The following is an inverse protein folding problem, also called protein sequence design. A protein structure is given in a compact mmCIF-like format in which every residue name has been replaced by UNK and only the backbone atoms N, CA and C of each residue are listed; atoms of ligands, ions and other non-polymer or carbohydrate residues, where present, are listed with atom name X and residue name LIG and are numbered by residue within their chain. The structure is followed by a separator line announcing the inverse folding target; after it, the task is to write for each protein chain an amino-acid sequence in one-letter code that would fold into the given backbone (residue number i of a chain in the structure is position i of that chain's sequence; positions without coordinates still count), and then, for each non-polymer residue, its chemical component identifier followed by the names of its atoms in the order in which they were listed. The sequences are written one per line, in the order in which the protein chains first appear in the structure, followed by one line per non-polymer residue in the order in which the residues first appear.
data_IF_230680559963
#
_entry.id   IF_230680559963
#
_cell.length_a   1.000
_cell.length_b   1.000
_cell.length_c   1.000
_cell.angle_alpha   90.00
_cell.angle_beta   90.00
_cell.angle_gamma   90.00
#
_symmetry.space_group_name_H-M   'P 1'
#
loop_
_entity.id
_entity.type
_entity.pdbx_description
1 polymer ?
#
# COMPACT_ATOMS: atom_id res chain seq x y z
N UNK A 1 -29.18 -16.24 5.26
CA UNK A 1 -28.38 -16.57 4.28
C UNK A 1 -28.31 -16.23 2.78
N UNK A 2 -30.37 -16.47 2.56
CA UNK A 2 -31.13 -16.38 0.92
C UNK A 2 -30.77 -14.90 0.16
N UNK A 3 -31.33 -13.77 1.63
CA UNK A 3 -31.91 -12.61 0.90
C UNK A 3 -30.24 -12.12 0.74
N UNK A 4 -29.05 -12.79 1.11
CA UNK A 4 -27.72 -11.82 0.71
C UNK A 4 -27.43 -12.67 -0.61
N UNK A 5 -27.43 -13.55 -0.84
CA UNK A 5 -27.18 -14.62 -2.21
C UNK A 5 -27.76 -13.48 -3.43
N UNK A 6 -29.19 -13.61 -3.04
CA UNK A 6 -30.07 -12.67 -4.15
C UNK A 6 -30.01 -11.34 -4.05
N UNK A 7 -29.25 -10.29 -3.35
CA UNK A 7 -28.32 -9.26 -3.50
C UNK A 7 -27.12 -9.32 -4.11
N UNK A 8 -26.26 -10.53 -4.03
CA UNK A 8 -24.79 -10.91 -4.63
C UNK A 8 -25.40 -10.84 -6.26
N UNK A 9 -26.34 -11.83 -6.55
CA UNK A 9 -26.73 -12.11 -7.63
C UNK A 9 -26.94 -10.53 -8.47
N UNK A 10 -28.25 -9.84 -7.83
CA UNK A 10 -28.41 -8.50 -8.40
C UNK A 10 -27.46 -7.40 -8.57
N UNK A 11 -26.77 -7.32 -7.88
CA UNK A 11 -25.45 -6.80 -8.11
C UNK A 11 -24.73 -6.98 -8.60
N UNK A 12 -24.15 -8.10 -9.08
CA UNK A 12 -23.35 -8.82 -9.90
C UNK A 12 -23.72 -8.69 -11.18
N UNK A 13 -25.36 -8.89 -11.67
CA UNK A 13 -26.22 -8.52 -12.59
C UNK A 13 -26.48 -6.89 -13.23
N UNK A 14 -26.55 -6.08 -11.93
CA UNK A 14 -26.37 -5.07 -12.39
C UNK A 14 -25.13 -3.86 -12.95
N UNK A 15 -23.67 -4.61 -12.13
CA UNK A 15 -22.40 -4.59 -12.42
C UNK A 15 -22.14 -4.78 -13.61
N UNK A 16 -22.67 -6.08 -14.42
CA UNK A 16 -22.72 -6.38 -15.63
C UNK A 16 -23.47 -5.95 -17.04
N UNK A 17 -24.34 -5.13 -16.78
CA UNK A 17 -25.25 -4.81 -17.08
C UNK A 17 -24.44 -3.18 -17.23
N UNK A 18 -23.93 -2.68 -16.86
CA UNK A 18 -23.79 -1.41 -16.58
C UNK A 18 -21.90 -1.31 -17.68
N UNK A 19 -21.36 -2.30 -17.14
CA UNK A 19 -19.95 -1.94 -17.67
C UNK A 19 -20.08 -2.34 -19.36
N UNK A 20 -21.64 -3.55 -19.87
CA UNK A 20 -21.65 -3.45 -21.00
C UNK A 20 -22.13 -1.92 -21.62
N UNK A 21 -22.92 -1.77 -21.14
CA UNK A 21 -23.26 -0.07 -21.72
C UNK A 21 -22.16 1.44 -21.59
N UNK A 22 -21.42 0.85 -20.50
CA UNK A 22 -20.02 1.76 -20.98
C UNK A 22 -19.32 1.48 -21.70
N UNK A 23 -18.95 0.18 -21.67
CA UNK A 23 -18.02 -0.05 -23.02
C UNK A 23 -18.97 0.61 -24.29
N UNK A 24 -19.66 0.20 -24.32
CA UNK A 24 -21.08 0.84 -26.02
C UNK A 24 -20.68 2.19 -26.25
N UNK A 25 -20.92 2.94 -24.92
CA UNK A 25 -20.80 4.48 -25.00
C UNK A 25 -19.45 5.27 -24.93
N UNK A 26 -18.63 4.52 -24.27
CA UNK A 26 -17.10 4.64 -24.90
C UNK A 26 -16.81 4.41 -26.24
N UNK A 27 -17.19 3.58 -26.83
CA UNK A 27 -16.78 3.11 -28.32
C UNK A 27 -17.75 4.22 -29.32
N UNK A 28 -19.07 4.81 -28.86
CA UNK A 28 -19.75 5.83 -29.64
C UNK A 28 -19.05 6.93 -29.33
N UNK A 29 -18.89 7.55 -27.84
CA UNK A 29 -17.89 8.84 -27.36
C UNK A 29 -16.32 9.46 -28.23
N UNK A 30 -15.86 7.85 -28.30
CA UNK A 30 -14.37 8.17 -28.77
C UNK A 30 -14.11 9.17 -29.04
N UNK A 31 -14.74 10.09 -30.03
CA UNK A 31 -14.79 11.39 -30.70
C UNK A 31 -14.64 12.54 -30.40
N UNK A 32 -15.10 12.82 -28.66
CA UNK A 32 -15.23 13.53 -27.67
C UNK A 32 -14.37 13.64 -26.27
N UNK A 33 -13.29 13.54 -26.10
CA UNK A 33 -11.82 13.26 -25.15
C UNK A 33 -12.75 13.65 -23.83
N UNK A 34 -13.27 15.29 -23.67
CA UNK A 34 -14.25 15.29 -22.49
C UNK A 34 -14.97 14.61 -21.95
N UNK A 35 -15.79 14.29 -22.79
CA UNK A 35 -17.13 13.33 -21.97
C UNK A 35 -16.61 11.81 -22.13
N UNK A 36 -15.56 11.40 -22.34
CA UNK A 36 -14.91 9.86 -22.00
C UNK A 36 -14.39 10.11 -20.44
N UNK A 37 -13.76 11.13 -20.19
CA UNK A 37 -13.41 11.67 -18.92
C UNK A 37 -14.09 11.67 -17.93
N UNK A 38 -15.38 12.42 -18.07
CA UNK A 38 -16.95 12.50 -16.87
C UNK A 38 -17.01 11.14 -17.15
N UNK A 39 -17.40 10.63 -18.16
CA UNK A 39 -17.48 8.79 -17.71
C UNK A 39 -16.71 7.81 -17.00
N UNK A 40 -15.55 8.27 -17.10
CA UNK A 40 -14.69 7.50 -16.05
C UNK A 40 -14.52 7.81 -15.11
N UNK A 41 -15.26 9.09 -14.57
CA UNK A 41 -14.87 9.62 -13.28
C UNK A 41 -16.58 9.40 -12.73
N UNK A 42 -17.35 8.54 -13.20
CA UNK A 42 -18.92 8.56 -12.89
C UNK A 42 -18.56 6.70 -12.80
N UNK A 43 -17.74 6.25 -13.62
CA UNK A 43 -17.73 4.77 -13.27
C UNK A 43 -16.67 4.10 -12.39
N UNK A 44 -16.05 5.17 -11.64
CA UNK A 44 -14.35 5.12 -11.12
C UNK A 44 -15.64 5.47 -9.74
N UNK A 45 -15.90 6.57 -9.18
CA UNK A 45 -16.78 6.88 -8.17
C UNK A 45 -17.99 5.45 -8.15
N UNK A 46 -18.07 4.97 -9.13
CA UNK A 46 -19.45 3.82 -8.91
C UNK A 46 -18.98 2.32 -8.46
N UNK A 47 -17.61 2.18 -9.17
CA UNK A 47 -16.87 1.23 -8.95
C UNK A 47 -15.91 0.74 -7.36
N UNK A 48 -15.98 2.66 -7.08
CA UNK A 48 -15.84 2.42 -5.71
C UNK A 48 -16.66 2.20 -4.95
N UNK A 49 -18.13 2.62 -5.46
CA UNK A 49 -19.28 2.91 -4.28
C UNK A 49 -19.89 1.22 -4.12
N UNK A 50 -19.36 0.50 -4.66
CA UNK A 50 -19.71 -0.99 -4.76
C UNK A 50 -18.64 -1.85 -4.43
N UNK A 51 -17.40 -1.19 -4.70
CA UNK A 51 -16.70 -2.40 -3.31
C UNK A 51 -16.38 -1.64 -2.35
N UNK A 52 -17.16 -0.53 -1.46
CA UNK A 52 -17.15 -0.21 -0.81
C UNK A 52 -18.19 -0.72 0.48
N UNK A 53 -19.44 -0.95 -1.00
CA UNK A 53 -21.33 -1.57 -0.10
C UNK A 53 -20.51 -3.00 -0.21
N UNK A 54 -19.66 -3.92 -0.86
CA UNK A 54 -18.84 -5.02 -0.90
C UNK A 54 -18.04 -5.26 0.19
N UNK A 55 -17.39 -4.47 0.50
CA UNK A 55 -16.55 -4.52 1.62
C UNK A 55 -17.23 -4.62 2.78
N UNK A 56 -18.19 -3.71 2.52
CA UNK A 56 -19.03 -3.31 4.19
C UNK A 56 -19.80 -4.28 4.61
N UNK A 57 -20.21 -5.33 4.14
CA UNK A 57 -20.75 -6.44 4.23
C UNK A 57 -20.26 -7.15 5.48
N UNK A 58 -18.97 -7.82 5.08
CA UNK A 58 -17.72 -8.83 4.97
C UNK A 58 -16.51 -8.52 6.02
N UNK A 59 -17.10 -8.47 7.11
CA UNK A 59 -16.36 -8.28 8.20
C UNK A 59 -15.65 -9.07 9.16
N UNK A 60 -15.62 -10.74 8.76
CA UNK A 60 -15.25 -11.40 9.87
C UNK A 60 -15.39 -12.63 9.02
N UNK A 61 -14.12 -13.28 8.95
CA UNK A 61 -14.19 -14.57 8.58
C UNK A 61 -13.15 -15.44 9.43
N UNK A 62 -14.18 -16.52 10.38
CA UNK A 62 -14.11 -16.84 11.10
C UNK A 62 -13.41 -18.32 11.30
N UNK A 63 -12.85 -19.66 12.12
CA UNK A 63 -12.69 -20.85 11.75
C UNK A 63 -11.98 -21.26 10.87
N UNK A 64 -10.88 -20.33 10.41
CA UNK A 64 -10.35 -20.69 9.17
C UNK A 64 -9.22 -21.92 9.67
N UNK A 65 -8.90 -22.80 9.05
CA UNK A 65 -8.12 -23.86 9.53
C UNK A 65 -8.05 -24.97 8.30
N UNK A 66 -6.88 -25.28 7.27
CA UNK A 66 -6.90 -25.55 6.19
C UNK A 66 -6.23 -27.25 6.23
N UNK A 67 -5.92 -27.15 7.79
CA UNK A 67 -5.61 -28.88 8.19
C UNK A 67 -5.90 -29.76 8.63
N UNK A 68 -7.28 -30.53 7.68
CA UNK A 68 -8.22 -31.43 8.63
C UNK A 68 -7.60 -32.99 9.11
N UNK A 69 -6.30 -32.63 8.80
CA UNK A 69 -5.76 -34.26 9.65
C UNK A 69 -4.86 -33.67 10.93
N UNK A 70 -5.10 -32.97 11.77
CA UNK A 70 -4.06 -32.42 12.66
C UNK A 70 -4.54 -32.02 13.46
N UNK A 71 -4.68 -31.87 14.90
CA UNK A 71 -5.63 -31.34 15.86
C UNK A 71 -5.36 -29.99 16.61
N UNK A 72 -6.24 -29.41 16.41
CA UNK A 72 -5.61 -27.69 16.56
C UNK A 72 -4.80 -27.64 17.66
N UNK A 73 -3.53 -26.70 17.88
CA UNK A 73 -2.38 -26.30 18.55
C UNK A 73 -3.21 -25.30 19.61
N UNK A 74 -4.15 -24.41 18.82
CA UNK A 74 -5.00 -23.22 19.83
C UNK A 74 -5.44 -22.24 18.70
N UNK A 75 -6.24 -21.05 19.57
CA UNK A 75 -6.82 -20.37 18.89
C UNK A 75 -6.45 -18.92 18.57
N UNK A 76 -6.23 -18.24 17.15
CA UNK A 76 -5.57 -17.52 16.89
C UNK A 76 -6.39 -16.17 16.52
N UNK A 77 -6.53 -14.88 17.02
CA UNK A 77 -7.40 -13.59 16.38
C UNK A 77 -6.43 -12.80 15.62
N UNK A 78 -6.96 -12.23 14.52
CA UNK A 78 -5.95 -11.64 13.33
C UNK A 78 -7.40 -10.18 13.39
N UNK A 79 -6.76 -9.13 13.87
CA UNK A 79 -7.30 -7.77 13.67
C UNK A 79 -6.96 -6.74 12.73
N UNK A 80 -7.02 -7.51 11.31
CA UNK A 80 -6.42 -7.00 10.42
C UNK A 80 -7.55 -6.23 9.14
N UNK A 81 -7.58 -7.09 8.27
CA UNK A 81 -8.24 -7.45 7.02
C UNK A 81 -8.88 -8.45 6.55
N UNK A 82 -10.12 -8.58 6.58
CA UNK A 82 -10.70 -9.63 6.55
C UNK A 82 -11.67 -9.81 4.87
N UNK A 83 -11.51 -8.76 3.83
CA UNK A 83 -12.05 -8.45 2.53
C UNK A 83 -11.27 -9.87 1.86
N UNK A 84 -9.95 -10.16 1.87
CA UNK A 84 -9.17 -11.08 1.10
C UNK A 84 -9.90 -12.82 1.43
N UNK A 85 -10.53 -13.01 2.00
CA UNK A 85 -10.86 -14.31 2.30
C UNK A 85 -12.48 -14.75 1.82
N UNK A 86 -13.06 -13.48 1.57
CA UNK A 86 -14.00 -13.69 0.20
C UNK A 86 -14.27 -13.32 -1.18
N UNK A 87 -12.56 -12.93 -1.62
CA UNK A 87 -12.28 -12.81 -2.84
C UNK A 87 -11.56 -13.92 -3.72
N UNK A 88 -12.25 -14.11 -5.23
CA UNK A 88 -11.85 -14.80 -5.90
C UNK A 88 -10.60 -14.24 -6.05
N UNK A 89 -9.29 -14.87 -6.32
CA UNK A 89 -7.87 -14.61 -6.67
C UNK A 89 -7.71 -13.76 -8.01
N UNK A 90 -8.88 -13.84 -9.15
CA UNK A 90 -8.84 -13.54 -10.12
C UNK A 90 -9.57 -11.89 -9.94
N UNK A 91 -9.77 -11.48 -8.96
CA UNK A 91 -10.55 -9.90 -8.83
C UNK A 91 -9.74 -9.47 -8.82
N UNK A 92 -9.64 -7.73 -9.59
CA UNK A 92 -8.80 -6.71 -9.73
C UNK A 92 -8.56 -6.50 -8.51
N UNK A 93 -9.92 -6.64 -7.47
CA UNK A 93 -9.09 -6.06 -5.87
C UNK A 93 -8.11 -7.15 -5.26
N UNK A 94 -8.13 -8.06 -5.83
CA UNK A 94 -7.03 -9.21 -5.02
C UNK A 94 -5.72 -8.49 -5.17
N UNK A 95 -5.07 -7.75 -6.52
CA UNK A 95 -3.83 -7.01 -6.38
C UNK A 95 -3.77 -6.12 -5.85
N UNK A 96 -4.79 -5.15 -5.67
CA UNK A 96 -5.04 -3.70 -5.04
C UNK A 96 -3.79 -3.38 -3.97
N UNK A 97 -3.36 -4.22 -3.22
CA UNK A 97 -3.10 -3.57 -2.47
C UNK A 97 -2.04 -4.51 -1.31
N UNK A 98 -0.96 -4.28 -1.25
CA UNK A 98 0.32 -5.00 -0.28
C UNK A 98 -0.65 -6.11 0.94
N UNK A 99 -1.00 -5.29 1.66
CA UNK A 99 -1.85 -5.70 2.67
C UNK A 99 -2.64 -7.17 2.57
N UNK A 100 -3.34 -7.09 1.16
CA UNK A 100 -4.24 -7.98 1.09
C UNK A 100 -3.32 -9.58 1.14
N UNK A 101 -1.90 -9.34 0.34
CA UNK A 101 -1.34 -10.87 0.67
C UNK A 101 -1.06 -11.31 2.22
N UNK A 102 -0.21 -9.80 2.54
CA UNK A 102 0.23 -10.41 4.07
C UNK A 102 -1.13 -10.78 4.87
N UNK A 103 -2.19 -10.13 4.50
CA UNK A 103 -3.17 -11.04 5.43
C UNK A 103 -3.35 -12.12 5.45
N UNK A 104 -3.28 -12.68 4.37
CA UNK A 104 -3.52 -14.04 3.55
C UNK A 104 -2.58 -14.90 4.22
N UNK A 105 -0.96 -14.10 4.08
CA UNK A 105 0.18 -14.58 4.65
C UNK A 105 0.58 -15.81 6.21
N UNK A 106 -0.79 -14.49 6.55
CA UNK A 106 -0.88 -14.57 8.20
C UNK A 106 -1.20 -15.67 8.37
N UNK A 107 -2.28 -16.23 7.91
CA UNK A 107 -3.40 -16.99 8.20
C UNK A 107 -2.70 -18.67 7.80
N UNK A 108 -2.39 -18.30 6.34
CA UNK A 108 -1.32 -19.59 6.13
C UNK A 108 -0.57 -20.37 7.11
N UNK A 109 0.52 -19.18 7.46
CA UNK A 109 1.59 -19.47 8.31
C UNK A 109 0.72 -20.11 9.75
N UNK A 110 -0.14 -19.39 10.33
CA UNK A 110 -0.45 -19.77 11.03
C UNK A 110 -1.26 -21.22 11.71
N UNK A 111 -1.92 -21.31 10.12
CA UNK A 111 -2.70 -22.75 10.02
C UNK A 111 -1.49 -23.58 10.32
N UNK A 112 -0.30 -23.47 9.60
CA UNK A 112 0.88 -24.49 9.53
C UNK A 112 1.17 -24.74 10.98
N UNK A 113 1.31 -23.77 11.51
CA UNK A 113 1.85 -23.85 12.41
C UNK A 113 0.25 -24.19 14.15
N UNK A 114 -0.59 -24.81 13.06
CA UNK A 114 -1.77 -25.56 13.86
C UNK A 114 -2.63 -24.78 14.38
N UNK A 115 -2.59 -23.47 14.05
CA UNK A 115 -3.39 -22.41 15.01
C UNK A 115 -5.12 -22.43 13.94
N UNK A 116 -5.99 -22.67 14.60
CA UNK A 116 -7.43 -22.03 14.11
C UNK A 116 -7.39 -20.46 14.29
N UNK A 117 -7.86 -19.88 12.92
CA UNK A 117 -7.38 -18.65 13.04
C UNK A 117 -9.07 -17.74 12.80
N UNK A 118 -8.98 -16.83 13.24
CA UNK A 118 -10.59 -15.96 13.48
C UNK A 118 -9.98 -14.64 12.64
N UNK A 119 -10.11 -14.13 11.76
CA UNK A 119 -10.14 -13.01 11.21
C UNK A 119 -11.32 -12.16 10.92
N UNK A 120 -10.91 -10.82 11.55
CA UNK A 120 -12.26 -9.44 11.92
C UNK A 120 -11.14 -8.69 10.94
N UNK A 121 -12.25 -7.62 10.51
CA UNK A 121 -11.98 -6.28 10.11
C UNK A 121 -11.35 -5.36 10.69
N UNK A 122 -10.25 -4.87 10.92
CA UNK A 122 -9.79 -3.35 11.60
C UNK A 122 -11.72 -2.56 11.83
N UNK A 123 -12.09 -2.24 11.23
CA UNK A 123 -13.11 -1.21 11.24
C UNK A 123 -14.02 -2.06 12.02
N UNK A 124 -14.22 -3.12 12.23
CA UNK A 124 -15.24 -4.51 13.01
C UNK A 124 -15.24 -3.62 14.48
N UNK A 125 -16.34 -3.11 15.17
CA UNK A 125 -16.26 -2.69 16.44
C UNK A 125 -17.33 -3.46 17.12
N UNK A 126 -17.95 -3.55 16.14
CA UNK A 126 -18.94 -4.70 16.85
C UNK A 126 -18.90 -6.50 17.19
N UNK A 127 -17.66 -6.58 16.97
CA UNK A 127 -16.95 -7.99 17.17
C UNK A 127 -17.36 -8.31 18.84
N UNK A 128 -17.54 -9.36 19.07
CA UNK A 128 -17.74 -10.15 20.41
C UNK A 128 -17.75 -11.73 20.04
N UNK A 129 -17.15 -11.96 21.38
CA UNK A 129 -16.62 -13.74 20.68
C UNK A 129 -16.29 -14.09 22.55
N UNK A 130 -17.32 -15.33 22.98
CA UNK A 130 -16.74 -15.77 23.97
C UNK A 130 -15.39 -16.88 24.21
N UNK A 131 -15.00 -16.88 22.80
CA UNK A 131 -13.62 -17.84 22.58
C UNK A 131 -12.67 -17.19 23.33
N UNK A 132 -11.98 -17.78 24.14
CA UNK A 132 -10.32 -17.90 24.65
C UNK A 132 -9.66 -17.68 23.33
N UNK A 133 -8.22 -17.05 23.14
CA UNK A 133 -7.52 -16.93 21.94
C UNK A 133 -5.87 -17.04 22.69
N UNK A 134 -5.52 -18.14 22.42
CA UNK A 134 -4.33 -18.40 22.46
C UNK A 134 -3.05 -16.56 21.87
N UNK A 135 -2.91 -16.41 21.04
CA UNK A 135 -2.38 -15.21 19.86
C UNK A 135 -3.48 -14.16 19.51
N UNK A 136 -3.30 -13.18 19.83
CA UNK A 136 -4.26 -12.03 19.52
C UNK A 136 -2.98 -11.42 18.90
N UNK A 137 -3.36 -10.76 17.39
CA UNK A 137 -2.88 -9.89 16.35
C UNK A 137 -3.15 -8.61 16.12
N UNK A 138 -3.24 -7.60 15.96
CA UNK A 138 -4.19 -6.02 16.05
C UNK A 138 -3.29 -4.84 15.51
N UNK A 139 -3.82 -4.21 14.24
CA UNK A 139 -3.08 -2.55 14.09
C UNK A 139 -3.84 -1.96 14.26
N UNK A 140 -3.10 -0.80 14.54
CA UNK A 140 -3.56 0.73 14.87
C UNK A 140 -4.31 0.59 16.86
N UNK A 141 -5.02 1.38 17.00
CA UNK A 141 -5.76 0.69 18.29
C UNK A 141 -6.76 -0.34 18.64
N UNK A 142 -5.98 -1.75 18.02
CA UNK A 142 -7.02 -2.78 18.05
C UNK A 142 -6.97 -3.15 19.97
N UNK A 143 -5.63 -3.13 20.63
CA UNK A 143 -5.84 -3.27 21.58
C UNK A 143 -6.35 -2.20 22.84
N UNK A 144 -6.54 -1.05 22.36
CA UNK A 144 -7.69 -0.02 23.09
C UNK A 144 -9.21 -0.43 23.08
N UNK A 145 -9.22 -0.46 21.92
CA UNK A 145 -10.94 -0.65 21.44
C UNK A 145 -11.72 -2.07 22.06
N UNK A 146 -10.39 -2.70 22.19
CA UNK A 146 -11.41 -4.24 22.78
C UNK A 146 -10.40 -4.91 23.92
N UNK A 147 -10.32 -4.13 24.37
CA UNK A 147 -9.69 -4.36 25.77
C UNK A 147 -10.58 -5.68 26.34
N UNK A 148 -11.52 -6.03 26.34
CA UNK A 148 -12.00 -7.01 27.01
C UNK A 148 -12.06 -8.11 26.57
N UNK A 149 -11.15 -8.42 25.87
CA UNK A 149 -10.83 -9.52 24.84
C UNK A 149 -9.30 -9.92 25.07
N UNK A 150 -8.84 -9.47 25.93
CA UNK A 150 -7.15 -9.77 26.16
C UNK A 150 -6.92 -9.78 27.59
N UNK A 151 -6.25 -10.83 27.72
CA UNK A 151 -6.13 -11.53 28.80
C UNK A 151 -4.50 -11.43 29.59
N UNK A 152 -4.11 -11.51 30.37
CA UNK A 152 -2.66 -11.99 30.51
C UNK A 152 -2.15 -13.24 30.20
N UNK A 153 -2.68 -13.76 29.51
CA UNK A 153 -2.52 -15.44 29.16
C UNK A 153 -2.55 -15.82 27.57
N UNK A 154 -2.35 -14.31 27.31
CA UNK A 154 -2.24 -14.59 25.64
C UNK A 154 -1.18 -13.86 25.04
N UNK A 155 -0.71 -14.47 23.98
CA UNK A 155 0.60 -13.64 23.38
C UNK A 155 -0.32 -12.47 22.48
N UNK A 156 -0.09 -11.12 22.97
CA UNK A 156 -0.53 -9.54 22.00
C UNK A 156 0.47 -9.49 21.11
N UNK A 157 0.02 -9.44 19.88
CA UNK A 157 1.11 -9.04 18.78
C UNK A 157 0.86 -7.76 18.26
N UNK A 158 1.64 -6.43 18.23
CA UNK A 158 0.95 -5.75 17.02
C UNK A 158 1.52 -5.36 15.91
N UNK A 159 0.30 -5.89 15.30
CA UNK A 159 1.73 -5.33 13.86
C UNK A 159 1.42 -3.67 13.31
N UNK A 160 2.89 -3.34 13.54
CA UNK A 160 2.94 -2.63 12.65
C UNK A 160 2.92 -1.99 10.99
N UNK A 161 2.05 -1.73 10.91
CA UNK A 161 2.02 -1.97 9.12
C UNK A 161 2.53 -0.18 8.70
N UNK A 162 2.80 0.54 9.28
CA UNK A 162 3.76 1.89 9.36
C UNK A 162 4.52 2.43 10.51
N UNK A 163 4.91 3.71 10.82
CA UNK A 163 5.57 4.35 11.67
C UNK A 163 4.68 4.44 13.07
N UNK A 164 5.38 4.96 14.38
CA UNK A 164 4.42 5.30 14.95
C UNK A 164 3.48 6.18 14.69
N UNK A 165 2.35 6.39 15.58
CA UNK A 165 0.87 6.90 15.29
C UNK A 165 1.65 8.39 15.62
N UNK A 166 2.34 8.64 16.39
CA UNK A 166 2.87 10.30 16.54
C UNK A 166 4.03 10.68 16.20
N UNK A 167 4.65 9.78 15.17
CA UNK A 167 5.32 10.37 14.23
C UNK A 167 4.86 10.80 12.95
N UNK A 168 4.33 9.69 12.50
CA UNK A 168 3.18 10.08 11.18
C UNK A 168 2.49 11.58 11.60
N UNK A 169 1.60 11.53 12.60
CA UNK A 169 0.46 12.70 12.91
C UNK A 169 1.55 14.25 12.59
N UNK A 170 2.67 13.75 13.55
CA UNK A 170 3.93 15.06 13.25
C UNK A 170 4.34 15.45 11.93
N UNK A 171 4.60 14.73 10.76
CA UNK A 171 5.34 14.58 9.53
C UNK A 171 3.83 15.39 8.84
N UNK A 172 3.14 14.79 8.76
CA UNK A 172 1.82 14.86 8.15
C UNK A 172 1.32 16.44 9.10
N UNK A 173 1.28 16.80 9.60
CA UNK A 173 1.37 18.86 9.81
C UNK A 173 2.76 19.08 9.26
N UNK A 174 3.96 18.78 9.66
CA UNK A 174 4.76 19.41 9.07
C UNK A 174 4.47 19.76 7.75
N UNK A 175 4.31 18.92 7.22
CA UNK A 175 3.84 18.65 6.04
C UNK A 175 2.95 19.88 4.86
N UNK A 176 1.93 19.79 5.86
CA UNK A 176 0.79 20.97 5.67
C UNK A 176 1.16 22.48 5.97
N UNK A 177 1.94 22.07 7.10
CA UNK A 177 2.52 23.95 7.38
C UNK A 177 3.37 24.12 6.25
N UNK A 178 4.20 23.43 6.16
CA UNK A 178 5.05 23.51 4.58
C UNK A 178 4.29 24.31 3.23
N UNK A 179 3.15 23.01 2.88
CA UNK A 179 2.57 24.02 1.96
C UNK A 179 1.65 25.24 2.28
N UNK A 180 1.12 25.18 3.20
CA UNK A 180 0.45 26.06 3.95
C UNK A 180 1.84 27.40 3.83
N UNK A 181 2.88 27.66 3.81
CA UNK A 181 3.93 28.31 3.81
C UNK A 181 4.25 29.00 2.21
N UNK A 182 4.05 27.99 1.69
CA UNK A 182 4.34 27.83 -0.06
C UNK A 182 3.11 28.34 -0.77
N UNK A 183 2.43 27.78 -0.70
CA UNK A 183 1.33 28.18 -1.55
C UNK A 183 0.00 29.26 -0.37
N UNK A 184 0.56 29.56 0.75
CA UNK A 184 -0.66 30.76 1.65
C UNK A 184 -2.25 29.89 1.52
N UNK A 185 -2.47 28.81 1.35
CA UNK A 185 -3.67 28.10 1.42
C UNK A 185 -3.63 26.99 2.46
N UNK A 186 -4.50 26.72 3.34
CA UNK A 186 -4.30 25.53 4.04
C UNK A 186 -5.42 24.27 3.41
N UNK A 187 -5.05 23.20 2.98
CA UNK A 187 -5.50 22.10 2.73
C UNK A 187 -5.91 21.16 4.07
N UNK A 188 -7.26 19.88 4.08
CA UNK A 188 -7.27 19.43 4.95
C UNK A 188 -6.52 18.28 5.13
N UNK A 189 -6.00 18.11 6.47
CA UNK A 189 -5.01 17.26 7.31
C UNK A 189 -5.80 15.93 7.02
N UNK A 190 -5.54 14.61 6.24
CA UNK A 190 -5.79 13.52 6.04
C UNK A 190 -5.19 12.29 6.37
N UNK A 191 -5.54 10.93 7.13
CA UNK A 191 -4.62 10.03 7.84
C UNK A 191 -4.09 10.70 9.33
N UNK A 192 -4.85 11.10 9.96
CA UNK A 192 -4.84 11.59 11.14
C UNK A 192 -5.20 10.91 12.04
N UNK A 193 -4.25 9.90 12.66
CA UNK A 193 -4.95 8.86 13.51
C UNK A 193 -5.67 9.35 14.93
N UNK A 194 -6.22 8.72 15.55
CA UNK A 194 -6.79 9.42 16.96
C UNK A 194 -5.80 8.34 17.83
N UNK A 195 -5.04 8.72 18.91
CA UNK A 195 -4.40 8.59 20.02
C UNK A 195 -4.50 6.93 20.53
N UNK A 196 -3.60 6.20 20.07
CA UNK A 196 -3.55 4.77 20.59
C UNK A 196 -2.56 4.11 21.14
N UNK A 197 -2.80 3.33 21.75
CA UNK A 197 -1.40 2.30 22.82
C UNK A 197 -1.34 1.32 22.72
N UNK A 198 -1.94 0.93 21.43
CA UNK A 198 -1.88 -1.00 21.18
C UNK A 198 -0.55 -1.25 20.52
N UNK A 199 0.77 -0.86 20.44
CA UNK A 199 2.19 -1.12 20.68
C UNK A 199 2.70 -1.18 22.11
N UNK A 200 2.52 -0.21 23.03
CA UNK A 200 2.83 -0.30 24.57
C UNK A 200 2.05 -1.30 25.10
N UNK A 201 0.75 -1.63 24.34
CA UNK A 201 -0.20 -2.77 25.15
C UNK A 201 0.31 -4.36 24.81
N UNK A 202 1.50 -4.46 23.88
CA UNK A 202 1.57 -5.75 23.30
C UNK A 202 2.98 -5.96 23.66
N UNK A 203 3.29 -7.75 23.63
CA UNK A 203 4.05 -8.32 24.12
C UNK A 203 5.02 -8.32 23.07
N UNK A 204 5.11 -8.13 21.79
CA UNK A 204 5.63 -8.12 20.37
C UNK A 204 5.63 -7.05 19.64
N UNK A 205 6.02 -6.62 18.91
CA UNK A 205 5.74 -5.55 17.83
C UNK A 205 6.94 -6.65 16.22
N UNK A 206 5.13 -6.87 15.45
CA UNK A 206 6.04 -7.30 14.01
C UNK A 206 5.61 -6.19 13.36
N UNK A 207 6.79 -5.49 12.69
CA UNK A 207 7.09 -4.60 12.15
C UNK A 207 7.20 -4.93 11.01
N UNK A 208 6.75 -4.50 9.88
CA UNK A 208 6.08 -4.98 8.21
C UNK A 208 7.37 -3.82 7.76
N UNK A 209 8.66 -3.86 8.35
CA UNK A 209 9.81 -2.48 7.31
C UNK A 209 10.78 -2.51 7.35
N UNK A 210 11.64 -1.04 7.14
CA UNK A 210 12.80 -1.37 7.32
C UNK A 210 13.17 -0.28 8.51
N UNK A 211 14.55 -0.15 8.41
CA UNK A 211 15.29 0.40 9.94
C UNK A 211 14.40 1.85 10.75
N UNK A 212 13.95 2.66 9.81
CA UNK A 212 13.34 3.70 10.06
C UNK A 212 11.90 3.57 10.83
N UNK A 213 10.96 2.91 10.35
CA UNK A 213 9.93 2.61 11.08
C UNK A 213 10.16 2.13 11.97
N UNK A 214 11.31 0.94 12.40
CA UNK A 214 11.62 0.21 13.48
C UNK A 214 11.88 0.93 14.76
N UNK A 215 12.93 2.24 13.91
CA UNK A 215 13.31 3.00 15.07
C UNK A 215 12.27 4.33 15.73
N UNK A 216 11.00 4.63 14.87
CA UNK A 216 9.96 5.39 15.54
C UNK A 216 9.23 4.39 16.38
N UNK A 217 9.62 3.23 16.75
CA UNK A 217 9.22 2.10 18.18
C UNK A 217 10.00 2.18 19.10
N UNK A 218 11.44 2.81 18.94
CA UNK A 218 12.48 2.06 19.30
C UNK A 218 12.45 2.85 21.19
N UNK A 219 11.72 3.41 21.85
CA UNK A 219 11.08 4.06 22.99
C UNK A 219 10.25 2.67 23.73
N UNK A 220 9.99 1.54 23.35
CA UNK A 220 9.51 0.81 23.37
C UNK A 220 10.34 -0.45 23.89
N UNK A 221 10.39 -0.96 25.09
CA UNK A 221 11.25 -2.30 25.48
C UNK A 221 10.58 -3.57 24.46
N UNK A 222 9.84 -4.06 23.63
CA UNK A 222 8.95 -4.85 23.10
C UNK A 222 10.28 -5.34 22.01
N UNK A 223 10.31 -6.57 22.45
CA UNK A 223 10.75 -7.24 21.31
C UNK A 223 10.47 -6.54 19.64
N UNK A 224 10.94 -6.09 18.29
CA UNK A 224 10.64 -5.90 17.54
C UNK A 224 10.92 -7.10 16.42
N UNK A 225 10.10 -7.31 15.09
CA UNK A 225 10.47 -8.10 14.17
C UNK A 225 10.18 -7.87 12.54
N UNK A 226 11.39 -7.37 12.11
CA UNK A 226 11.43 -6.77 10.89
C UNK A 226 10.87 -8.16 9.91
N UNK A 227 9.61 -7.52 9.21
CA UNK A 227 9.44 -8.60 8.35
C UNK A 227 9.00 -8.37 6.84
N UNK A 228 9.80 -8.47 5.72
CA UNK A 228 9.27 -8.96 4.54
C UNK A 228 7.85 -8.57 3.78
N UNK A 229 7.90 -7.37 3.10
CA UNK A 229 6.41 -7.30 2.11
C UNK A 229 7.09 -7.67 0.94
N UNK A 230 5.78 -8.60 0.49
CA UNK A 230 5.98 -9.14 -0.77
C UNK A 230 5.04 -7.91 -2.19
N UNK A 231 5.78 -7.66 -3.29
CA UNK A 231 5.14 -7.11 -3.67
C UNK A 231 3.72 -7.71 -4.37
N UNK A 232 2.90 -7.23 -4.97
CA UNK A 232 1.70 -7.75 -5.65
C UNK A 232 1.99 -8.65 -6.75
N UNK A 233 3.09 -9.36 -7.16
CA UNK A 233 3.54 -9.57 -8.67
C UNK A 233 4.84 -10.59 -8.24
N UNK A 234 4.41 -12.04 -8.24
CA UNK A 234 5.85 -12.46 -8.39
C UNK A 234 6.66 -13.06 -9.08
N UNK A 235 6.60 -12.36 -10.53
CA UNK A 235 7.78 -12.18 -11.18
C UNK A 235 7.23 -10.70 -11.94
N UNK A 236 8.96 -10.24 -12.52
CA UNK A 236 8.98 -8.42 -12.55
C UNK A 236 8.64 -9.19 -14.10
N UNK A 237 8.16 -7.86 -14.95
CA UNK A 237 8.32 -7.92 -16.24
C UNK A 237 9.63 -8.24 -17.11
N UNK A 238 9.60 -9.27 -18.45
CA UNK A 238 11.36 -9.58 -18.95
C UNK A 238 11.88 -8.23 -19.31
N UNK A 239 12.76 -8.95 -19.13
CA UNK A 239 14.29 -7.88 -19.57
C UNK A 239 13.59 -6.99 -21.21
N UNK A 240 12.75 -7.03 -21.68
CA UNK A 240 12.54 -6.70 -22.90
C UNK A 240 11.88 -4.98 -22.70
N UNK A 241 11.41 -5.18 -21.22
CA UNK A 241 10.96 -3.87 -21.04
C UNK A 241 12.06 -2.63 -20.54
N UNK A 242 12.99 -3.06 -20.22
CA UNK A 242 14.39 -1.97 -19.66
C UNK A 242 14.45 -1.03 -20.91
N UNK A 243 14.54 -1.87 -22.14
CA UNK A 243 14.99 -0.58 -23.36
C UNK A 243 14.28 0.55 -23.71
N UNK A 244 13.11 0.06 -23.13
CA UNK A 244 12.39 1.64 -23.70
C UNK A 244 12.26 2.39 -22.63
N UNK A 245 12.58 2.32 -21.08
CA UNK A 245 12.86 3.33 -20.69
C UNK A 245 13.59 5.08 -20.58
N UNK A 246 12.78 5.97 -20.38
CA UNK A 246 13.37 7.57 -20.80
C UNK A 246 13.57 8.52 -19.66
N UNK A 247 14.87 8.68 -19.71
CA UNK A 247 15.71 9.31 -18.60
C UNK A 247 15.15 10.58 -18.28
N UNK A 248 14.20 10.88 -18.78
CA UNK A 248 13.39 11.90 -18.73
C UNK A 248 11.38 11.90 -17.98
N UNK A 249 11.37 10.67 -18.04
CA UNK A 249 10.15 9.93 -17.43
C UNK A 249 10.02 9.93 -16.14
N UNK A 250 9.09 9.98 -15.58
CA UNK A 250 9.01 9.55 -14.06
C UNK A 250 7.70 8.58 -13.88
N UNK A 251 7.23 7.90 -12.81
CA UNK A 251 6.36 7.97 -12.45
C UNK A 251 5.85 8.42 -11.02
N UNK A 252 4.46 8.85 -10.69
CA UNK A 252 4.38 9.23 -9.54
C UNK A 252 3.34 8.32 -9.16
N UNK A 253 3.69 7.06 -8.32
CA UNK A 253 2.39 6.13 -7.80
C UNK A 253 2.40 6.00 -6.52
N UNK A 254 0.67 6.44 -6.06
CA UNK A 254 0.25 6.12 -4.35
C UNK A 254 -1.26 6.23 -4.38
N UNK A 255 -1.50 5.40 -3.51
CA UNK A 255 -2.88 5.91 -2.90
C UNK A 255 -3.27 7.09 -2.15
N UNK A 256 -4.05 7.59 -1.45
CA UNK A 256 -4.48 8.83 -1.08
C UNK A 256 -3.21 9.31 -0.40
N UNK A 257 -3.30 10.59 -0.05
CA UNK A 257 -2.63 11.44 1.73
C UNK A 257 -1.47 11.88 0.57
N UNK A 258 -1.81 12.75 -0.86
CA UNK A 258 -1.17 13.59 -1.41
C UNK A 258 -0.17 14.62 -0.94
N UNK A 259 -0.26 15.52 0.01
CA UNK A 259 0.41 16.10 0.27
C UNK A 259 1.20 15.54 0.77
N UNK A 260 1.05 14.69 2.18
CA UNK A 260 1.78 13.58 2.70
C UNK A 260 3.22 12.73 2.40
N UNK A 261 2.23 12.08 1.06
CA UNK A 261 3.33 11.66 0.12
C UNK A 261 3.98 12.46 -0.79
N UNK A 262 3.86 13.66 -0.96
CA UNK A 262 4.73 14.51 -1.36
C UNK A 262 4.82 14.57 -2.96
N UNK A 263 3.09 15.00 -3.23
CA UNK A 263 2.70 15.12 -4.45
C UNK A 263 2.69 16.54 -5.02
N UNK A 264 2.45 16.98 -4.11
CA UNK A 264 2.51 18.98 -4.06
C UNK A 264 3.79 19.31 -4.73
N UNK A 265 4.67 19.26 -4.06
CA UNK A 265 6.28 19.40 -4.19
C UNK A 265 6.94 18.67 -6.00
N UNK A 266 5.99 17.37 -6.29
CA UNK A 266 6.44 17.14 -7.16
C UNK A 266 6.00 17.95 -8.10
N UNK A 267 4.49 17.90 -8.31
CA UNK A 267 3.66 18.64 -9.31
C UNK A 267 4.65 20.17 -9.22
N UNK A 268 5.19 21.22 -8.31
CA UNK A 268 5.68 22.13 -7.92
C UNK A 268 6.90 22.10 -9.03
N UNK A 269 8.09 21.18 -8.99
CA UNK A 269 9.09 20.87 -9.57
C UNK A 269 8.75 20.43 -11.15
N UNK A 270 7.94 19.69 -11.61
CA UNK A 270 7.62 19.59 -12.80
C UNK A 270 6.70 20.51 -13.46
N UNK A 271 6.72 21.43 -13.11
CA UNK A 271 5.64 22.64 -13.64
C UNK A 271 6.80 23.68 -14.13
N UNK A 272 7.65 23.79 -13.84
CA UNK A 272 8.79 24.12 -13.76
C UNK A 272 10.29 24.04 -14.74
N UNK A 273 10.02 22.21 -14.98
CA UNK A 273 11.31 21.32 -15.46
C UNK A 273 10.35 20.78 -17.11
N UNK A 274 9.93 21.80 -18.54
CA UNK A 274 9.38 21.17 -19.35
C UNK A 274 9.95 19.98 -20.28
N UNK A 275 11.06 20.00 -19.97
CA UNK A 275 11.90 18.94 -20.20
C UNK A 275 11.72 17.51 -19.90
N UNK A 276 11.09 17.50 -18.87
CA UNK A 276 10.75 16.45 -17.93
C UNK A 276 9.27 16.13 -17.67
N UNK A 277 8.79 14.40 -18.19
CA UNK A 277 8.03 14.11 -18.40
C UNK A 277 7.38 13.43 -16.90
N UNK A 278 5.83 13.73 -16.01
CA UNK A 278 5.74 13.02 -15.11
C UNK A 278 3.90 11.98 -15.23
N UNK A 279 3.92 11.10 -15.10
CA UNK A 279 2.98 9.92 -14.93
C UNK A 279 2.58 9.93 -13.62
N UNK A 280 1.20 10.87 -13.55
CA UNK A 280 0.56 10.77 -11.54
C UNK A 280 -0.70 9.37 -12.36
N UNK A 281 -0.31 8.29 -11.25
CA UNK A 281 -1.54 7.43 -10.93
C UNK A 281 -1.83 7.63 -9.57
N UNK A 282 -2.80 8.24 -9.59
CA UNK A 282 -3.76 7.80 -8.43
C UNK A 282 -4.77 8.63 -8.47
N UNK A 283 -6.01 8.30 -7.40
CA UNK A 283 -7.24 8.67 -7.15
C UNK A 283 -7.26 10.24 -7.02
N UNK A 284 -6.99 11.46 -7.63
CA UNK A 284 -6.71 12.78 -7.33
C UNK A 284 -7.84 13.10 -6.94
N UNK A 285 -9.05 12.83 -7.54
CA UNK A 285 -10.38 12.89 -7.26
C UNK A 285 -11.11 12.62 -5.99
N UNK A 286 -9.96 11.78 -4.72
CA UNK A 286 -10.84 11.58 -3.77
C UNK A 286 -10.26 12.90 -2.65
N UNK A 287 -9.42 13.61 -3.28
CA UNK A 287 -9.05 14.85 -2.37
C UNK A 287 -9.37 16.04 -2.71
N UNK A 288 -10.72 16.15 -3.25
CA UNK A 288 -11.10 17.70 -3.67
C UNK A 288 -10.45 19.43 -3.61
N UNK A 289 -9.82 19.00 -2.49
CA UNK A 289 -8.89 20.55 -1.92
C UNK A 289 -7.73 20.23 -2.58
N UNK A 290 -7.09 19.50 -2.43
CA UNK A 290 -5.85 19.32 -3.69
C UNK A 290 -6.25 19.25 -4.89
N UNK A 291 -6.94 18.68 -5.56
CA UNK A 291 -7.26 18.63 -7.03
C UNK A 291 -7.62 19.79 -7.37
N UNK A 292 -8.59 21.03 -6.70
CA UNK A 292 -8.51 22.15 -6.84
C UNK A 292 -7.14 23.06 -6.90
N UNK A 293 -6.16 22.94 -5.73
CA UNK A 293 -5.35 23.54 -5.77
C UNK A 293 -4.13 23.49 -6.53
N UNK A 294 -4.63 22.62 -7.55
CA UNK A 294 -3.31 21.60 -7.88
C UNK A 294 -3.71 21.76 -9.67
N UNK A 295 -4.92 21.97 -9.81
CA UNK A 295 -5.75 21.50 -10.83
C UNK A 295 -4.62 21.68 -12.07
N UNK A 296 -4.02 23.14 -11.97
CA UNK A 296 -3.55 23.62 -13.45
C UNK A 296 -2.11 22.40 -13.74
N UNK A 297 -1.16 22.27 -12.68
CA UNK A 297 -0.15 21.15 -12.78
C UNK A 297 -0.99 19.93 -13.15
N UNK A 298 -1.68 19.56 -12.76
CA UNK A 298 -2.48 18.53 -13.01
C UNK A 298 -3.65 18.16 -14.51
N UNK A 299 -3.59 18.97 -14.92
CA UNK A 299 -4.27 19.19 -16.39
C UNK A 299 -4.10 19.82 -17.28
N UNK A 300 -3.62 20.77 -17.09
CA UNK A 300 -3.14 21.99 -18.26
C UNK A 300 -1.73 22.12 -18.27
N UNK A 301 -0.96 21.82 -17.42
CA UNK A 301 0.74 21.17 -17.79
C UNK A 301 1.00 20.38 -18.55
N UNK A 302 1.34 20.54 -20.00
CA UNK A 302 1.61 19.47 -20.90
C UNK A 302 2.42 18.40 -20.46
N UNK A 303 3.30 18.31 -19.61
CA UNK A 303 4.33 17.55 -19.55
C UNK A 303 4.21 16.70 -17.98
N UNK A 304 2.82 17.26 -17.85
CA UNK A 304 2.25 16.53 -16.71
C UNK A 304 1.08 15.65 -17.09
N UNK A 305 1.17 14.19 -16.70
CA UNK A 305 -0.06 13.17 -17.38
C UNK A 305 -0.61 12.24 -16.29
N UNK A 306 -1.91 12.87 -15.78
CA UNK A 306 -2.85 12.05 -14.76
C UNK A 306 -3.86 11.23 -15.27
N UNK A 307 -3.23 9.97 -14.47
CA UNK A 307 -4.07 8.58 -15.39
C UNK A 307 -5.15 7.99 -14.21
N UNK A 308 -5.39 8.70 -13.26
CA UNK A 308 -6.51 8.58 -11.95
C UNK A 308 -5.90 6.93 -11.49
N UNK A 309 -6.43 6.57 -10.76
CA UNK A 309 -6.33 5.24 -10.19
C UNK A 309 -6.15 4.62 -11.48
N UNK A 310 -5.12 3.41 -11.15
CA UNK A 310 -4.48 2.28 -12.50
C UNK A 310 -4.35 0.99 -11.56
N UNK A 311 -4.99 -0.01 -11.72
CA UNK A 311 -4.61 -1.41 -11.67
C UNK A 311 -3.34 -1.89 -12.10
N UNK A 312 -2.55 -1.79 -11.47
CA UNK A 312 -1.06 -2.61 -11.72
C UNK A 312 -0.73 -3.40 -12.38
N UNK A 313 -2.05 -4.12 -11.91
CA UNK A 313 -1.85 -5.66 -12.58
C UNK A 313 -2.09 -5.81 -14.22
N UNK A 314 -2.33 -4.64 -15.28
CA UNK A 314 -3.10 -4.82 -16.43
C UNK A 314 -1.93 -4.16 -17.09
N UNK A 315 -2.50 -3.91 -18.68
CA UNK A 315 -1.16 -3.82 -19.61
C UNK A 315 -1.58 -2.26 -19.69
N UNK A 316 -2.63 -1.47 -19.30
CA UNK A 316 -2.35 -0.45 -19.89
C UNK A 316 -1.56 0.25 -18.44
N UNK A 317 -1.26 -0.28 -17.43
CA UNK A 317 -0.39 0.54 -16.10
C UNK A 317 1.49 -0.24 -16.89
N UNK A 318 1.33 -1.21 -17.21
CA UNK A 318 2.07 -1.68 -17.71
C UNK A 318 3.13 -0.87 -18.97
N UNK A 319 2.25 -0.38 -20.45
CA UNK A 319 2.43 0.85 -21.22
C UNK A 319 2.61 2.16 -20.66
N UNK A 320 2.55 2.62 -19.65
CA UNK A 320 2.28 3.51 -18.76
C UNK A 320 4.33 3.56 -18.24
N UNK A 321 4.28 2.38 -17.49
CA UNK A 321 5.23 2.28 -16.65
C UNK A 321 6.67 1.68 -17.48
N UNK A 322 6.35 1.07 -18.68
CA UNK A 322 7.36 0.82 -19.81
C UNK A 322 8.49 2.39 -20.01
N UNK A 323 7.60 3.30 -20.27
CA UNK A 323 8.54 4.55 -20.52
C UNK A 323 9.22 5.26 -19.79
N UNK A 324 9.02 4.97 -18.29
CA UNK A 324 9.12 5.68 -17.19
C UNK A 324 10.42 4.74 -16.16
N UNK A 325 11.99 5.67 -16.34
CA UNK A 325 13.01 5.42 -15.59
C UNK A 325 13.21 5.16 -14.18
N UNK A 326 12.30 6.23 -13.63
CA UNK A 326 12.16 6.12 -12.33
C UNK A 326 10.75 6.49 -11.25
N UNK A 327 10.32 6.22 -10.08
CA UNK A 327 9.52 6.20 -9.24
C UNK A 327 10.09 7.49 -8.37
N UNK A 328 9.26 8.09 -8.30
CA UNK A 328 9.53 9.66 -7.23
C UNK A 328 8.67 9.26 -6.10
N UNK A 329 9.34 9.01 -4.94
CA UNK A 329 7.98 9.29 -3.97
C UNK A 329 8.95 10.28 -2.99
N UNK A 330 9.22 11.26 -2.42
CA UNK A 330 10.07 12.09 -1.84
C UNK A 330 9.64 11.58 -0.31
N UNK A 331 8.39 11.01 0.43
CA UNK A 331 7.91 10.83 1.80
C UNK A 331 7.04 9.38 1.84
N UNK A 332 8.22 8.17 1.80
CA UNK A 332 8.04 7.33 2.25
C UNK A 332 7.43 7.44 3.28
N UNK A 333 6.19 7.05 3.51
CA UNK A 333 5.04 6.81 4.94
C UNK A 333 6.05 6.07 6.10
N UNK A 334 7.26 6.10 6.28
CA UNK A 334 8.44 5.12 7.00
C UNK A 334 8.28 3.71 6.27
N UNK A 335 7.48 3.26 5.10
CA UNK A 335 7.20 2.26 4.59
C UNK A 335 8.29 2.28 2.86
N UNK A 336 8.93 1.96 2.46
CA UNK A 336 8.69 1.66 1.20
C UNK A 336 7.47 0.90 0.73
N UNK A 337 7.05 2.19 0.48
CA UNK A 337 5.42 1.69 0.37
C UNK A 337 5.29 0.68 -0.66
N UNK A 338 4.16 -0.20 -0.68
CA UNK A 338 3.86 -0.82 -1.64
C UNK A 338 3.79 -0.40 -3.36
N UNK A 339 3.67 1.07 -3.27
CA UNK A 339 3.92 1.53 -4.73
C UNK A 339 5.14 1.62 -4.99
N UNK A 340 6.41 1.58 -4.41
CA UNK A 340 7.69 1.89 -4.50
C UNK A 340 7.87 0.29 -5.15
N UNK A 341 7.49 -0.55 -3.81
CA UNK A 341 7.91 -2.22 -4.30
C UNK A 341 7.67 -2.66 -5.35
N UNK A 342 6.53 -2.23 -5.90
CA UNK A 342 5.36 -2.91 -7.28
C UNK A 342 6.52 -1.65 -8.57
N UNK A 343 6.91 -0.78 -8.14
CA UNK A 343 7.75 0.05 -9.27
C UNK A 343 8.53 -0.46 -9.32
N UNK A 344 9.56 -0.89 -8.29
CA UNK A 344 11.01 -1.40 -8.20
C UNK A 344 10.55 -2.62 -9.28
N UNK A 345 9.68 -3.34 -9.38
CA UNK A 345 9.11 -4.74 -9.72
C UNK A 345 9.23 -4.51 -11.99
N UNK A 346 9.01 -3.45 -12.04
CA UNK A 346 8.79 -2.79 -13.35
C UNK A 346 10.25 -2.41 -13.55
N UNK A 347 11.54 -2.66 -12.69
CA UNK A 347 13.07 -1.82 -12.93
C UNK A 347 12.84 -0.19 -12.61
N UNK A 348 12.05 0.29 -11.96
CA UNK A 348 12.17 2.01 -12.17
C UNK A 348 12.83 2.13 -10.94
N UNK A 349 13.87 2.58 -10.90
CA UNK A 349 14.66 3.24 -9.98
C UNK A 349 14.41 4.17 -9.02
N UNK A 350 14.11 3.60 -7.50
CA UNK A 350 13.53 4.69 -6.45
C UNK A 350 14.38 6.20 -6.20
N UNK A 351 13.34 7.04 -6.74
CA UNK A 351 13.87 8.40 -5.94
C UNK A 351 13.13 8.79 -4.37
N UNK A 352 13.56 8.53 -3.65
CA UNK A 352 13.66 8.41 -1.71
C UNK A 352 13.82 9.32 -1.30
N UNK A 353 13.00 9.21 0.05
CA UNK A 353 13.32 10.93 1.22
C UNK A 353 14.51 9.86 2.02
N UNK A 354 14.33 8.69 2.29
CA UNK A 354 15.63 8.12 2.94
C UNK A 354 15.85 6.80 2.20
N UNK A 355 17.24 6.00 2.88
CA UNK A 355 17.34 4.78 1.99
C UNK A 355 17.01 3.86 3.41
N UNK A 356 15.83 2.51 3.07
CA UNK A 356 15.99 1.29 4.12
C UNK A 356 16.94 0.46 4.54
N UNK A 357 17.77 0.57 3.88
CA UNK A 357 19.43 -0.04 4.09
C UNK A 357 20.36 0.12 3.46
N UNK A 358 21.90 0.07 3.69
CA UNK A 358 22.54 -0.05 2.52
C UNK A 358 22.47 -0.41 0.99
N UNK A 359 22.41 -1.54 0.93
CA UNK A 359 22.29 -2.14 -0.37
C UNK A 359 21.17 -1.24 -1.15
N UNK A 360 20.11 -0.72 -1.04
CA UNK A 360 19.09 -0.05 -1.43
C UNK A 360 20.05 1.47 -2.10
N UNK A 361 21.15 1.81 -1.30
CA UNK A 361 21.92 3.14 -1.51
C UNK A 361 22.48 3.04 -3.01
N UNK A 362 22.84 1.71 -3.49
CA UNK A 362 23.49 1.26 -5.19
C UNK A 362 23.30 1.66 -5.95
N UNK A 363 21.86 1.63 -5.89
CA UNK A 363 21.36 2.19 -7.32
C UNK A 363 20.15 3.27 -7.05
N UNK A 364 19.28 3.52 -6.12
CA UNK A 364 18.28 4.52 -5.59
C UNK A 364 18.99 6.02 -5.59
N UNK A 365 18.05 6.51 -5.52
CA UNK A 365 18.58 8.16 -5.74
C UNK A 365 17.74 9.08 -4.21
N UNK A 366 18.16 9.80 -3.20
CA UNK A 366 17.68 10.41 -2.32
C UNK A 366 17.59 11.57 -2.58
N UNK A 367 16.07 11.94 -1.79
CA UNK A 367 15.69 13.65 -2.23
C UNK A 367 15.45 14.44 -1.15
N UNK A 368 15.66 15.24 -0.51
CA UNK A 368 15.43 16.21 0.71
C UNK A 368 13.97 16.66 0.85
N UNK A 369 12.94 16.37 -0.05
CA UNK A 369 11.54 16.33 -0.10
C UNK A 369 11.04 18.24 -0.49
N UNK A 370 12.12 18.68 -0.59
CA UNK A 370 11.85 20.16 -1.49
C UNK A 370 11.86 19.79 -2.83
N UNK A 371 11.37 20.79 -3.44
CA UNK A 371 10.92 21.70 -5.00
C UNK A 371 12.43 21.22 -5.65
N UNK A 372 13.55 22.18 -4.84
CA UNK A 372 14.56 21.94 -5.70
C UNK A 372 15.37 21.14 -5.83
N UNK A 373 15.33 20.11 -4.38
CA UNK A 373 15.60 18.56 -4.67
C UNK A 373 15.82 17.81 -5.33
N UNK A 374 14.07 17.86 -5.61
CA UNK A 374 13.31 16.91 -6.82
C UNK A 374 13.89 17.91 -8.76
N UNK A 375 14.23 18.97 -8.49
CA UNK A 375 14.95 19.47 -9.94
C UNK A 375 16.07 18.84 -9.90
N UNK A 376 17.16 19.12 -9.04
CA UNK A 376 18.53 18.56 -8.98
C UNK A 376 18.64 16.51 -9.31
N UNK A 377 17.75 15.98 -9.01
CA UNK A 377 17.46 14.50 -9.06
C UNK A 377 17.10 15.13 -10.63
N UNK A 378 16.42 15.31 -11.22
CA UNK A 378 15.75 14.92 -12.27
C UNK A 378 16.64 15.66 -13.34
N UNK A 379 17.56 16.39 -13.38
CA UNK A 379 18.54 17.45 -13.76
C UNK A 379 20.03 15.83 -13.57
N UNK A 380 20.37 15.33 -12.98
CA UNK A 380 21.06 14.21 -12.58
C UNK A 380 20.44 13.21 -13.78
N UNK A 381 19.55 12.70 -13.46
CA UNK A 381 18.65 11.55 -14.57
C UNK A 381 18.82 12.36 -15.59
N UNK A 382 18.68 13.34 -16.38
CA UNK A 382 18.66 13.60 -17.63
C UNK A 382 20.17 13.47 -18.14
N UNK A 383 21.40 13.24 -17.28
CA UNK A 383 22.43 13.03 -17.66
C UNK A 383 22.72 11.42 -17.61
N UNK A 384 22.30 10.93 -17.33
CA UNK A 384 22.13 8.96 -17.38
C UNK A 384 22.20 8.68 -18.62
N UNK A 385 23.25 7.18 -18.87
CA UNK A 385 23.41 6.68 -20.17
C UNK A 385 22.41 5.57 -20.25
N UNK A 386 21.93 5.13 -21.16
CA UNK A 386 21.45 4.14 -21.19
C UNK A 386 22.18 2.39 -20.48
N UNK A 387 23.96 2.63 -20.25
CA UNK A 387 23.94 1.98 -19.23
C UNK A 387 24.07 1.62 -18.34
N UNK A 388 24.02 3.45 -17.36
CA UNK A 388 23.44 3.31 -16.20
C UNK A 388 22.46 3.19 -15.75
N UNK A 389 21.26 3.15 -16.42
CA UNK A 389 20.01 2.89 -16.61
C UNK A 389 19.74 1.38 -16.28
N UNK A 390 20.51 0.28 -17.22
CA UNK A 390 20.38 -0.72 -17.23
C UNK A 390 20.70 -1.24 -15.92
N UNK A 391 22.24 -0.85 -15.38
CA UNK A 391 22.96 -1.40 -14.28
C UNK A 391 21.82 -1.11 -12.86
N UNK A 392 21.28 0.23 -13.25
CA UNK A 392 20.42 0.39 -11.24
C UNK A 392 19.30 -0.11 -11.21
N UNK A 393 18.64 -0.17 -13.08
CA UNK A 393 17.37 -1.15 -13.02
C UNK A 393 17.42 -2.92 -12.82
N UNK A 394 19.01 -2.90 -12.78
CA UNK A 394 18.94 -4.59 -13.21
C UNK A 394 19.20 -5.23 -11.20
N UNK A 395 19.85 -3.75 -10.63
CA UNK A 395 20.27 -3.52 -9.32
C UNK A 395 18.60 -3.92 -8.78
N UNK A 396 18.14 -2.73 -8.79
CA UNK A 396 16.37 -2.66 -8.37
C UNK A 396 15.83 -3.88 -8.55
N UNK A 397 15.81 -4.52 -9.74
CA UNK A 397 15.07 -5.46 -9.78
C UNK A 397 15.62 -7.43 -8.70
N UNK A 398 17.25 -7.15 -8.70
CA UNK A 398 17.74 -7.84 -7.88
C UNK A 398 16.94 -7.74 -6.57
N UNK A 399 17.27 -6.34 -6.44
CA UNK A 399 17.02 -5.83 -5.15
C UNK A 399 15.32 -6.38 -4.80
N UNK A 400 14.33 -6.14 -5.57
CA UNK A 400 12.97 -6.67 -4.63
C UNK A 400 12.62 -8.23 -4.99
N UNK A 401 13.13 -8.68 -5.72
CA UNK A 401 13.52 -9.98 -5.89
C UNK A 401 13.81 -10.73 -4.52
N UNK A 402 14.89 -10.71 -4.28
CA UNK A 402 16.03 -11.03 -2.81
C UNK A 402 14.90 -10.30 -1.31
N UNK A 403 14.50 -9.23 -1.54
CA UNK A 403 13.85 -8.77 -0.08
C UNK A 403 12.53 -8.67 -0.26
N UNK A 404 11.73 -8.76 -1.59
CA UNK A 404 10.05 -8.45 -1.21
C UNK A 404 9.61 -9.12 -2.10
N UNK A 405 10.29 -10.69 -2.47
CA UNK A 405 9.52 -11.65 -2.95
C UNK A 405 8.52 -12.53 -1.90
N UNK A 406 7.26 -13.05 -2.12
CA UNK A 406 6.30 -13.87 -1.44
C UNK A 406 7.25 -14.96 -0.71
N UNK A 407 8.42 -15.86 -1.58
CA UNK A 407 9.20 -16.60 -0.87
C UNK A 407 9.38 -15.86 0.34
N UNK A 408 10.02 -15.00 0.29
CA UNK A 408 10.91 -14.33 1.67
C UNK A 408 10.15 -13.05 2.48
N UNK A 409 9.11 -13.11 1.86
CA UNK A 409 7.79 -13.11 3.22
C UNK A 409 6.90 -14.17 4.08
N UNK A 410 6.88 -15.16 3.51
CA UNK A 410 6.30 -16.44 4.04
C UNK A 410 7.38 -16.80 5.01
N UNK A 411 8.46 -17.01 4.73
CA UNK A 411 9.58 -17.11 5.48
C UNK A 411 9.67 -16.26 6.58
N UNK A 412 10.41 -15.37 6.73
CA UNK A 412 10.18 -14.23 7.60
C UNK A 412 8.88 -14.40 8.70
N UNK A 413 7.48 -14.56 8.01
CA UNK A 413 6.45 -14.36 9.11
C UNK A 413 6.60 -16.24 9.45
N UNK A 414 6.90 -17.07 9.15
CA UNK A 414 6.97 -18.31 9.67
C UNK A 414 8.20 -18.07 11.06
N UNK A 415 9.56 -17.98 10.54
CA UNK A 415 10.30 -17.63 11.74
C UNK A 415 10.40 -16.80 12.70
N UNK A 416 9.16 -16.08 12.45
CA UNK A 416 9.44 -14.99 13.48
C UNK A 416 7.93 -15.30 14.50
N UNK A 417 7.06 -16.10 13.95
CA UNK A 417 6.13 -16.63 14.25
C UNK A 417 6.71 -17.91 15.35
N UNK A 418 7.01 -18.87 15.08
CA UNK A 418 8.06 -20.00 16.01
C UNK A 418 8.35 -19.53 16.78
N UNK A 419 9.50 -18.29 16.52
CA UNK A 419 10.54 -17.66 17.46
C UNK A 419 9.84 -17.13 18.93
N UNK A 420 8.48 -16.62 18.51
CA UNK A 420 7.66 -15.83 19.40
C UNK A 420 6.86 -17.15 20.53
N UNK A 421 6.23 -18.11 19.74
CA UNK A 421 5.92 -18.88 20.77
C UNK A 421 6.45 -19.54 21.28
N UNK A 422 7.50 -20.12 20.53
CA UNK A 422 8.97 -20.77 21.67
C UNK A 422 9.03 -20.15 22.57
N UNK A 423 9.48 -18.70 22.64
CA UNK A 423 9.78 -18.11 23.77
C UNK A 423 8.52 -17.97 24.60
N UNK A 424 7.35 -17.58 24.19
CA UNK A 424 6.39 -17.58 25.11
C UNK A 424 6.18 -19.20 26.12
N UNK A 425 6.17 -20.36 25.07
CA UNK A 425 6.13 -21.48 26.05
C UNK A 425 7.23 -21.84 27.12
N UNK A 426 8.29 -21.41 26.56
CA UNK A 426 9.32 -21.25 27.63
C UNK A 426 8.80 -20.92 29.16
N UNK A 427 7.96 -19.43 28.87
CA UNK A 427 8.12 -18.74 29.79
C UNK A 427 6.96 -19.00 31.11
N UNK A 428 6.03 -19.97 30.32
CA UNK A 428 4.80 -20.55 31.36
C UNK A 428 5.71 -21.75 32.10
#
# INVERSE_FOLDING_TARGET
MFRMIFIKKLFSWVSNKMQKQIIILKKRLKKYRPLVGILNRIYGTYKFLINKIRGSGMKRAVNIYNNKNRPANGHALLMYIAHPFFMNENDPGFRSHINIQCSLTIVKVLNELGYIVDVIDYTDQEFDTKRQYDIVIGIGGAFDYKKEYFTNSQIKIYLATGIHWLTETYLIYQRHFNLKNRKKITLIPRRINEAYFSPEKSDVIFSVQNEYTNNTYSHLTNPIYPLALSGSFDSPPSAKNIKKKNTRTFLWLSGGGMVLKGLDIVLEAFSEMPDFKLKVCTNVSSEKDFEQLYFKELYETKNIQTYGFVDIGNEKFQDIVSECVAVIFPYPEGEISGSIVNSMYYGLIPIIGYFSNDEIKEFAELVDGSVDGIKRVLLKFGELTDQDIMEKSSKTLYYVQKYHSQTKEYNDWKSAFEDVINKYNKSR
#
